data_IF_494491760392
#
_entry.id   IF_494491760392
#
_cell.length_a   1.000
_cell.length_b   1.000
_cell.length_c   1.000
_cell.angle_alpha   90.00
_cell.angle_beta   90.00
_cell.angle_gamma   90.00
#
_symmetry.space_group_name_H-M   'P 1'
#
loop_
_entity.id
_entity.type
_entity.pdbx_description
1 polymer ?
#
# COMPACT_ATOMS: atom_id res chain seq x y z
N UNK A 1 9.49 59.70 -68.86
CA UNK A 1 8.62 59.69 -67.45
C UNK A 1 7.50 58.97 -67.27
N UNK A 2 8.27 57.97 -66.36
CA UNK A 2 8.22 57.56 -64.80
C UNK A 2 6.28 57.03 -64.25
N UNK A 3 6.60 55.62 -63.81
CA UNK A 3 6.00 55.17 -63.28
C UNK A 3 4.55 54.74 -63.18
N UNK A 4 4.32 53.11 -63.70
CA UNK A 4 3.44 52.49 -63.23
C UNK A 4 2.93 50.73 -63.35
N UNK A 5 4.20 50.39 -63.03
CA UNK A 5 4.27 48.65 -62.69
C UNK A 5 4.25 48.69 -61.21
N UNK A 6 3.40 47.21 -61.11
CA UNK A 6 3.48 46.79 -59.81
C UNK A 6 1.89 47.43 -58.65
N UNK A 7 0.53 47.02 -59.45
CA UNK A 7 0.07 46.83 -58.36
C UNK A 7 -1.13 45.84 -59.19
N UNK A 8 -1.03 44.86 -59.89
CA UNK A 8 -2.20 43.59 -59.68
C UNK A 8 -2.17 42.45 -60.36
N UNK A 9 -1.22 41.85 -59.20
CA UNK A 9 -0.75 40.66 -59.05
C UNK A 9 -1.00 40.19 -57.28
N UNK A 10 -1.05 40.73 -56.64
CA UNK A 10 -1.55 40.80 -55.20
C UNK A 10 -2.50 39.99 -54.46
N UNK A 11 -3.27 39.41 -55.59
CA UNK A 11 -4.90 39.10 -55.08
C UNK A 11 -5.59 37.77 -55.56
N UNK A 12 -4.37 37.04 -56.03
CA UNK A 12 -5.28 35.49 -56.83
C UNK A 12 -4.35 33.97 -56.09
N UNK A 13 -3.63 34.68 -54.99
CA UNK A 13 -2.83 33.39 -54.26
C UNK A 13 -3.28 33.23 -52.77
N UNK A 14 -4.23 33.99 -52.31
CA UNK A 14 -4.74 34.19 -50.92
C UNK A 14 -6.16 32.78 -50.61
N UNK A 15 -6.49 32.69 -52.34
CA UNK A 15 -7.77 31.53 -52.11
C UNK A 15 -7.95 30.17 -52.25
N UNK A 16 -6.54 29.34 -52.67
CA UNK A 16 -6.07 28.23 -52.55
C UNK A 16 -4.94 27.86 -51.34
N UNK A 17 -4.21 28.75 -50.67
CA UNK A 17 -3.75 28.24 -49.61
C UNK A 17 -4.19 27.54 -48.09
N UNK A 18 -5.79 28.53 -48.19
CA UNK A 18 -6.66 28.40 -46.87
C UNK A 18 -7.09 27.09 -46.86
N UNK A 19 -7.66 26.72 -48.01
CA UNK A 19 -8.16 25.49 -47.61
C UNK A 19 -6.94 24.35 -47.50
N UNK A 20 -6.18 23.94 -48.30
CA UNK A 20 -4.98 23.04 -48.09
C UNK A 20 -4.31 23.05 -46.83
N UNK A 21 -3.84 24.36 -46.25
CA UNK A 21 -3.20 25.01 -45.17
C UNK A 21 -4.56 23.93 -44.10
N UNK A 22 -5.61 24.40 -43.66
CA UNK A 22 -6.41 23.83 -43.05
C UNK A 22 -6.91 22.15 -42.94
N UNK A 23 -7.13 21.85 -44.33
CA UNK A 23 -6.87 20.44 -44.16
C UNK A 23 -5.89 19.61 -43.66
N UNK A 24 -4.50 20.12 -43.82
CA UNK A 24 -3.42 19.72 -43.52
C UNK A 24 -2.85 19.67 -41.95
N UNK A 25 -3.57 20.82 -41.09
CA UNK A 25 -3.83 21.56 -39.67
C UNK A 25 -4.86 19.85 -38.86
N UNK A 26 -6.39 19.83 -39.67
CA UNK A 26 -7.08 18.78 -39.51
C UNK A 26 -6.41 17.41 -39.77
N UNK A 27 -5.89 17.01 -40.81
CA UNK A 27 -4.88 16.18 -40.52
C UNK A 27 -4.15 15.45 -39.41
N UNK A 28 -2.96 16.66 -38.83
CA UNK A 28 -2.23 16.43 -38.27
C UNK A 28 -3.27 16.83 -36.62
N UNK A 29 -3.87 17.30 -36.74
CA UNK A 29 -5.25 17.25 -35.42
C UNK A 29 -6.02 15.81 -34.79
N UNK A 30 -6.36 15.29 -36.41
CA UNK A 30 -6.43 13.79 -36.68
C UNK A 30 -5.61 12.65 -36.43
N UNK A 31 -4.32 12.83 -36.65
CA UNK A 31 -3.33 11.72 -36.06
C UNK A 31 -2.66 11.98 -34.54
N UNK A 32 -2.79 13.81 -34.37
CA UNK A 32 -2.62 13.70 -32.65
C UNK A 32 -3.75 12.78 -31.50
N UNK A 33 -5.06 13.14 -32.29
CA UNK A 33 -6.16 12.09 -31.64
C UNK A 33 -6.43 10.61 -31.67
N UNK A 34 -5.87 10.17 -32.66
CA UNK A 34 -5.37 8.61 -33.31
C UNK A 34 -4.40 8.03 -32.56
N UNK A 35 -3.22 8.93 -31.79
CA UNK A 35 -2.18 8.76 -31.51
C UNK A 35 -2.53 8.42 -29.32
N UNK A 36 -3.56 8.93 -29.49
CA UNK A 36 -3.65 8.23 -28.17
C UNK A 36 -4.18 6.90 -27.91
N UNK A 37 -3.45 6.28 -28.01
CA UNK A 37 -3.12 4.79 -27.40
C UNK A 37 -3.04 4.69 -26.09
N UNK A 38 -4.81 4.27 -26.04
CA UNK A 38 -5.29 4.16 -24.56
C UNK A 38 -4.42 3.22 -24.16
N UNK A 39 -3.46 3.41 -23.74
CA UNK A 39 -2.61 2.63 -22.52
C UNK A 39 -3.89 2.11 -22.16
N UNK A 40 -4.71 0.60 -21.67
CA UNK A 40 -5.24 -0.34 -20.85
C UNK A 40 -4.30 -0.35 -19.92
N UNK A 41 -4.63 0.38 -18.37
CA UNK A 41 -4.47 -0.06 -17.57
C UNK A 41 -3.93 -1.27 -17.28
N UNK A 42 -2.71 -1.63 -17.33
CA UNK A 42 -2.47 -3.53 -17.14
C UNK A 42 -3.80 -3.84 -16.15
N UNK A 43 -4.68 -4.79 -16.06
CA UNK A 43 -5.71 -4.87 -15.18
C UNK A 43 -4.62 -5.86 -14.21
N UNK A 44 -4.19 -5.36 -12.99
CA UNK A 44 -3.37 -6.60 -12.26
C UNK A 44 -5.13 -7.03 -12.09
N UNK A 45 -3.88 -8.27 -12.58
CA UNK A 45 -5.10 -9.35 -12.23
C UNK A 45 -5.59 -9.80 -10.87
N UNK A 46 -6.64 -10.05 -10.89
CA UNK A 46 -7.21 -9.93 -9.21
C UNK A 46 -6.74 -11.03 -8.89
N UNK A 47 -6.59 -11.53 -8.13
CA UNK A 47 -5.93 -12.36 -7.32
C UNK A 47 -6.54 -14.04 -7.98
N UNK A 48 -6.23 -14.92 -8.62
CA UNK A 48 -6.67 -15.61 -9.17
C UNK A 48 -7.34 -16.83 -7.15
N UNK A 49 -8.86 -17.09 -7.92
CA UNK A 49 -9.10 -17.78 -6.84
C UNK A 49 -8.58 -19.13 -6.81
N UNK A 50 -8.01 -18.90 -5.35
CA UNK A 50 -7.18 -20.00 -4.97
C UNK A 50 -6.06 -19.19 -4.13
N UNK A 51 -5.68 -17.71 -4.08
CA UNK A 51 -5.04 -17.06 -3.37
C UNK A 51 -5.23 -17.53 -1.82
N UNK A 52 -3.92 -18.32 -1.45
CA UNK A 52 -3.84 -18.68 0.02
C UNK A 52 -4.10 -17.73 1.34
N UNK A 53 -3.65 -16.49 1.05
CA UNK A 53 -3.74 -14.93 1.88
C UNK A 53 -5.40 -14.69 2.10
N UNK A 54 -4.94 -13.75 3.22
CA UNK A 54 -6.00 -12.66 3.42
C UNK A 54 -5.74 -11.87 2.37
N UNK A 55 -7.12 -10.51 1.90
CA UNK A 55 -6.53 -9.59 1.20
C UNK A 55 -7.06 -8.30 1.18
N UNK A 56 -6.74 -7.29 1.20
CA UNK A 56 -7.68 -5.99 1.70
C UNK A 56 -6.92 -5.12 -0.01
N UNK A 57 -8.59 -4.87 -0.09
CA UNK A 57 -8.40 -4.12 -1.77
C UNK A 57 -7.55 -4.66 -2.42
N UNK A 58 -7.83 -6.10 -3.06
CA UNK A 58 -7.30 -6.85 -3.73
C UNK A 58 -5.43 -7.25 -3.30
N UNK A 59 -5.10 -6.97 -1.75
CA UNK A 59 -3.69 -6.70 -1.61
C UNK A 59 -3.86 -7.62 -0.88
N UNK A 60 -2.49 -9.18 -1.08
CA UNK A 60 -2.44 -10.10 -0.70
C UNK A 60 -1.19 -10.30 -0.44
N UNK A 61 -0.65 -11.55 0.36
CA UNK A 61 0.95 -11.40 0.41
C UNK A 61 1.71 -11.17 -0.57
N UNK A 62 1.06 -11.70 -1.52
CA UNK A 62 1.85 -11.63 -2.97
C UNK A 62 2.19 -10.55 -3.61
N UNK A 63 1.29 -9.46 -3.39
CA UNK A 63 0.99 -8.33 -3.79
C UNK A 63 2.29 -7.38 -3.88
N UNK A 64 2.85 -7.36 -5.01
CA UNK A 64 4.19 -6.30 -5.10
C UNK A 64 3.96 -5.30 -5.65
N UNK A 65 4.25 -4.27 -3.90
CA UNK A 65 4.11 -2.69 -4.13
C UNK A 65 4.82 -2.25 -5.27
N UNK A 66 4.07 -0.72 -6.03
CA UNK A 66 4.10 -0.76 -7.56
C UNK A 66 3.55 0.57 -7.15
N UNK A 67 3.69 1.50 -8.37
CA UNK A 67 3.37 3.02 -8.31
C UNK A 67 1.73 2.87 -9.34
N UNK A 68 1.06 2.01 -9.61
CA UNK A 68 -0.50 1.43 -10.09
C UNK A 68 -0.92 0.87 -8.69
N UNK A 69 -0.66 0.44 -8.25
CA UNK A 69 -0.64 -0.12 -6.43
C UNK A 69 -1.36 1.06 -5.54
N UNK A 70 0.06 1.82 -5.68
CA UNK A 70 -0.33 3.23 -5.15
C UNK A 70 -1.63 3.91 -5.54
N UNK A 71 -1.12 4.23 -6.60
CA UNK A 71 -2.68 5.29 -7.44
C UNK A 71 -4.17 4.79 -7.38
N UNK A 72 -4.12 2.90 -7.24
CA UNK A 72 -5.20 2.21 -7.40
C UNK A 72 -6.02 2.95 -5.74
N UNK A 73 -5.05 2.41 -4.24
CA UNK A 73 -5.44 2.87 -3.47
C UNK A 73 -5.78 4.41 -2.95
N UNK A 74 -4.57 5.51 -4.15
CA UNK A 74 -5.28 6.91 -3.88
C UNK A 74 -6.65 7.22 -4.01
N UNK A 75 -7.01 6.25 -4.94
CA UNK A 75 -8.44 6.59 -5.81
C UNK A 75 -8.99 6.43 -4.77
N UNK A 76 -9.25 4.99 -4.36
CA UNK A 76 -9.94 4.34 -3.20
C UNK A 76 -9.75 4.89 -1.90
N UNK A 77 -9.01 5.22 -1.29
CA UNK A 77 -8.87 6.06 0.09
C UNK A 77 -8.42 7.36 0.19
N UNK A 78 -7.91 7.59 -0.59
CA UNK A 78 -7.72 9.14 -0.76
C UNK A 78 -6.09 9.30 -0.62
N UNK A 79 -5.26 10.59 -0.08
CA UNK A 79 -4.40 11.00 -0.15
C UNK A 79 -3.79 9.88 0.80
N UNK A 80 -2.23 9.96 0.69
CA UNK A 80 -1.53 8.86 1.45
C UNK A 80 -0.61 10.16 2.23
N UNK A 81 -0.01 9.49 3.24
CA UNK A 81 1.03 9.92 3.49
C UNK A 81 2.42 8.60 3.37
N UNK A 82 3.32 8.73 2.97
CA UNK A 82 4.00 8.05 2.49
C UNK A 82 5.77 8.00 3.47
N UNK A 83 6.24 7.20 4.02
CA UNK A 83 7.34 6.57 4.53
C UNK A 83 7.86 5.97 4.11
N UNK A 84 9.67 5.66 4.02
CA UNK A 84 10.45 5.13 3.56
C UNK A 84 11.58 3.97 4.68
N UNK A 85 10.92 4.66 5.98
CA UNK A 85 11.68 4.20 7.04
C UNK A 85 10.94 4.12 7.96
N UNK A 86 10.91 2.88 8.99
CA UNK A 86 9.31 2.90 9.90
C UNK A 86 10.17 2.24 11.08
N UNK A 87 9.60 2.56 12.68
CA UNK A 87 9.47 1.27 13.66
C UNK A 87 8.53 0.33 12.99
N UNK A 88 8.34 -1.03 13.41
CA UNK A 88 6.88 -1.86 13.27
C UNK A 88 7.09 -2.72 14.61
N UNK A 89 5.76 -2.48 14.91
CA UNK A 89 5.33 -2.99 16.48
C UNK A 89 4.28 -3.34 15.41
N UNK A 90 3.93 -5.07 15.93
CA UNK A 90 2.79 -5.83 15.67
C UNK A 90 1.64 -6.35 16.80
N UNK A 91 2.37 -5.87 17.95
CA UNK A 91 1.27 -5.94 19.57
C UNK A 91 0.80 -4.43 19.50
N UNK A 92 -0.56 -4.33 17.99
CA UNK A 92 -1.64 -3.70 17.87
C UNK A 92 -2.48 -3.58 18.82
N UNK A 93 -3.09 -3.90 19.45
CA UNK A 93 -3.84 -4.71 20.63
C UNK A 93 -3.71 -4.25 21.97
N UNK A 94 -2.91 -4.73 22.74
CA UNK A 94 -2.93 -4.65 24.32
C UNK A 94 -1.49 -5.30 24.39
N UNK A 95 -0.76 -4.25 25.33
CA UNK A 95 0.23 -4.93 25.74
C UNK A 95 0.48 -6.53 26.07
N UNK A 96 1.60 -7.61 25.96
CA UNK A 96 1.19 -9.12 26.11
C UNK A 96 0.52 -9.90 25.13
N UNK A 97 -0.51 -9.14 24.74
CA UNK A 97 -1.52 -9.76 23.85
C UNK A 97 -0.83 -10.90 23.12
N UNK A 98 0.21 -10.49 22.17
CA UNK A 98 0.79 -11.41 21.67
C UNK A 98 1.92 -12.63 22.20
N UNK A 99 2.36 -12.27 23.12
CA UNK A 99 3.02 -13.32 24.04
C UNK A 99 2.28 -14.61 24.16
N UNK A 100 0.74 -14.17 24.79
CA UNK A 100 0.06 -15.15 25.40
C UNK A 100 -1.36 -15.84 24.05
N UNK A 101 -1.13 -15.18 23.46
CA UNK A 101 -2.19 -15.94 22.26
C UNK A 101 -1.71 -15.96 21.33
N UNK A 102 -0.33 -15.76 20.32
CA UNK A 102 0.01 -15.64 19.09
C UNK A 102 1.35 -15.33 19.35
N UNK A 103 2.06 -16.65 20.07
CA UNK A 103 3.65 -16.54 20.20
C UNK A 103 4.46 -16.27 18.89
N UNK A 104 3.96 -17.25 17.87
CA UNK A 104 4.55 -17.32 16.87
C UNK A 104 4.91 -15.70 16.08
N UNK A 105 3.66 -14.52 15.84
CA UNK A 105 4.06 -13.25 15.93
C UNK A 105 4.85 -12.64 17.07
N UNK A 106 4.97 -12.96 18.43
CA UNK A 106 5.36 -12.38 19.44
C UNK A 106 6.98 -12.55 19.03
N UNK A 107 7.26 -13.78 18.47
CA UNK A 107 8.47 -14.19 17.57
C UNK A 107 9.53 -13.20 16.76
N UNK A 108 8.58 -12.63 15.98
CA UNK A 108 8.50 -11.97 15.14
C UNK A 108 8.55 -10.76 15.61
N UNK A 109 8.07 -10.00 16.48
CA UNK A 109 7.74 -8.70 17.29
C UNK A 109 9.21 -8.97 17.86
N UNK A 110 9.46 -9.46 18.40
CA UNK A 110 11.17 -9.64 19.61
C UNK A 110 12.13 -9.16 18.42
N UNK A 111 12.09 -10.40 17.13
CA UNK A 111 13.39 -10.04 15.82
C UNK A 111 13.33 -8.34 15.12
N UNK A 112 11.78 -8.01 15.18
CA UNK A 112 11.96 -6.63 14.86
C UNK A 112 12.73 -5.52 15.54
N UNK A 113 12.00 -5.87 16.97
CA UNK A 113 12.53 -5.00 18.09
C UNK A 113 14.03 -5.02 18.68
N UNK A 114 14.83 -6.15 17.98
CA UNK A 114 16.15 -6.52 19.18
C UNK A 114 17.19 -5.51 18.55
N UNK A 115 18.26 -4.94 19.75
CA UNK A 115 17.85 -5.16 20.97
C UNK A 115 16.70 -4.45 21.91
N UNK A 116 16.10 -5.08 22.75
CA UNK A 116 15.02 -4.60 23.32
C UNK A 116 15.19 -3.26 23.96
N UNK A 117 13.63 -2.48 23.88
CA UNK A 117 13.90 -0.89 24.56
C UNK A 117 14.23 -0.17 23.08
N UNK A 118 15.60 -0.51 22.27
CA UNK A 118 15.47 0.35 21.08
C UNK A 118 14.66 0.92 19.85
N UNK A 119 14.79 1.46 19.00
CA UNK A 119 14.05 1.83 18.66
C UNK A 119 15.00 1.35 17.03
N UNK A 120 14.30 0.53 16.60
CA UNK A 120 14.49 0.14 15.20
C UNK A 120 14.17 0.20 14.30
N UNK A 121 14.92 1.06 13.10
CA UNK A 121 14.45 1.86 12.08
C UNK A 121 14.11 0.45 10.63
N UNK A 122 13.40 0.08 9.96
CA UNK A 122 13.23 -0.44 9.35
C UNK A 122 13.43 -0.22 7.57
N UNK A 123 13.96 -0.64 6.38
CA UNK A 123 13.94 -0.05 5.41
C UNK A 123 12.67 -0.73 4.92
N UNK A 124 11.43 0.29 4.70
CA UNK A 124 9.92 -0.14 4.32
C UNK A 124 9.12 0.50 3.63
N UNK A 125 8.33 0.60 2.84
CA UNK A 125 7.06 1.46 2.05
C UNK A 125 6.20 1.77 3.48
N UNK A 126 5.72 2.50 3.99
CA UNK A 126 5.08 2.45 4.32
C UNK A 126 3.64 4.30 4.25
N UNK A 127 2.26 3.31 3.76
CA UNK A 127 1.40 3.89 3.17
C UNK A 127 -0.05 4.47 4.46
N UNK A 128 0.00 5.56 4.70
CA UNK A 128 -1.16 6.13 5.75
C UNK A 128 -1.99 6.59 5.33
N UNK A 129 -3.53 6.56 4.83
CA UNK A 129 -4.59 7.32 4.71
C UNK A 129 -4.89 7.65 6.13
N UNK A 130 -5.17 8.90 6.74
CA UNK A 130 -5.57 9.18 7.70
C UNK A 130 -7.16 9.80 7.72
N UNK A 131 -7.80 9.97 6.40
CA UNK A 131 -9.04 10.51 6.03
C UNK A 131 -9.84 9.25 5.19
N UNK A 132 -9.57 8.38 4.97
CA UNK A 132 -10.58 7.23 4.22
C UNK A 132 -11.89 8.12 4.16
N UNK A 133 -12.30 7.64 5.26
CA UNK A 133 -13.43 8.15 5.41
C UNK A 133 -14.33 8.82 4.37
N UNK A 134 -13.67 10.07 4.08
CA UNK A 134 -13.55 11.22 2.68
C UNK A 134 -13.75 10.59 1.68
N UNK A 135 -14.20 9.41 1.47
CA UNK A 135 -13.76 8.82 -0.19
C UNK A 135 -14.80 7.65 0.56
N UNK A 136 -16.06 7.61 0.89
CA UNK A 136 -17.33 7.25 1.84
C UNK A 136 -16.93 5.69 1.76
N UNK A 137 -15.85 5.34 2.62
CA UNK A 137 -15.34 4.10 2.75
C UNK A 137 -15.37 4.06 4.84
N UNK A 138 -15.92 2.91 5.25
CA UNK A 138 -15.78 2.64 6.63
C UNK A 138 -14.83 3.34 7.75
N UNK A 139 -13.40 3.29 6.85
CA UNK A 139 -12.21 2.90 7.68
C UNK A 139 -12.19 4.70 7.93
N UNK A 140 -11.56 5.30 9.30
CA UNK A 140 -11.35 6.31 9.65
C UNK A 140 -9.55 6.32 9.53
N UNK A 141 -8.87 5.04 9.50
CA UNK A 141 -7.39 5.41 9.66
C UNK A 141 -7.10 3.83 8.58
N UNK A 142 -6.63 3.90 7.51
CA UNK A 142 -5.46 2.72 7.01
C UNK A 142 -3.81 2.64 6.52
N UNK A 143 -3.25 2.15 7.41
CA UNK A 143 -2.17 1.88 7.62
C UNK A 143 -1.86 0.72 6.39
N UNK A 144 -0.53 0.74 5.16
CA UNK A 144 -0.01 -0.54 4.84
C UNK A 144 1.20 -0.62 5.23
N UNK A 145 1.96 -1.57 4.85
CA UNK A 145 3.06 -1.44 5.51
C UNK A 145 4.01 -2.40 4.67
N UNK A 146 5.30 -2.60 3.65
CA UNK A 146 5.59 -3.25 2.60
C UNK A 146 7.30 -3.00 2.50
N UNK A 147 8.00 -4.68 2.54
CA UNK A 147 9.06 -4.67 2.78
C UNK A 147 9.96 -3.88 2.09
N UNK A 148 11.26 -3.15 2.18
CA UNK A 148 11.77 -2.45 1.34
C UNK A 148 12.63 -3.70 0.43
N UNK A 149 12.61 -4.19 0.80
CA UNK A 149 13.60 -5.42 0.18
C UNK A 149 12.42 -6.30 -1.07
N UNK A 150 12.22 -6.91 -0.57
CA UNK A 150 10.75 -7.69 -1.67
C UNK A 150 9.54 -6.69 -2.14
N UNK A 151 9.66 -5.54 -1.56
CA UNK A 151 8.08 -4.72 -1.74
C UNK A 151 6.45 -5.17 -1.52
N UNK A 152 6.60 -6.60 -0.97
CA UNK A 152 5.96 -7.30 -0.71
C UNK A 152 5.14 -7.17 0.89
N UNK A 153 4.04 -6.88 1.18
CA UNK A 153 2.92 -6.39 2.70
C UNK A 153 3.76 -7.18 3.61
N UNK A 154 3.83 -6.44 4.53
CA UNK A 154 4.09 -7.59 5.86
C UNK A 154 3.15 -6.97 6.95
N UNK A 155 2.80 -5.84 6.84
CA UNK A 155 1.73 -5.86 7.85
C UNK A 155 0.52 -4.76 7.87
N UNK A 156 -0.98 -4.77 7.43
CA UNK A 156 -1.85 -3.59 7.34
C UNK A 156 -2.31 -3.73 8.46
N UNK A 157 -2.77 -2.22 8.69
CA UNK A 157 -3.86 -2.20 10.43
C UNK A 157 -4.49 -0.86 9.63
N UNK A 158 -6.05 -1.55 9.99
CA UNK A 158 -7.36 -1.07 9.72
C UNK A 158 -7.96 -0.59 11.34
N UNK A 159 -8.09 1.08 11.09
CA UNK A 159 -8.56 1.50 12.10
C UNK A 159 -10.59 2.25 11.84
N UNK A 160 -11.81 1.77 12.51
CA UNK A 160 -12.77 2.66 12.23
C UNK A 160 -13.50 2.63 13.67
N UNK A 161 -14.42 3.40 14.48
CA UNK A 161 -15.50 3.40 15.62
C UNK A 161 -16.19 2.21 15.71
N UNK A 162 -17.30 2.78 14.67
CA UNK A 162 -18.65 2.00 14.37
C UNK A 162 -18.91 0.88 13.35
N UNK A 163 -18.98 -0.53 13.50
CA UNK A 163 -19.21 -1.03 12.27
C UNK A 163 -20.68 -0.77 11.64
N UNK A 164 -20.75 0.24 10.98
CA UNK A 164 -21.97 0.12 9.98
C UNK A 164 -22.20 -0.68 9.36
N UNK A 165 -21.32 -0.81 8.38
CA UNK A 165 -20.92 -1.30 7.13
C UNK A 165 -20.73 -2.41 7.20
N UNK A 166 -20.97 -3.50 8.45
CA UNK A 166 -21.02 -4.99 8.70
C UNK A 166 -19.95 -5.69 8.26
N UNK A 167 -18.58 -5.05 8.35
CA UNK A 167 -17.46 -5.43 7.76
C UNK A 167 -17.13 -6.74 8.47
N UNK A 168 -17.40 -6.93 10.09
CA UNK A 168 -17.01 -8.02 10.93
C UNK A 168 -17.71 -9.43 10.53
N UNK A 169 -18.86 -9.13 10.48
CA UNK A 169 -19.81 -10.03 9.73
C UNK A 169 -19.49 -10.51 8.50
N UNK A 170 -18.90 -9.08 7.20
CA UNK A 170 -18.31 -9.94 5.85
C UNK A 170 -16.90 -10.73 6.27
N UNK A 171 -16.21 -9.84 7.37
CA UNK A 171 -14.67 -10.84 7.15
C UNK A 171 -15.65 -12.83 7.81
N UNK A 172 -16.07 -12.80 8.86
CA UNK A 172 -16.52 -14.08 9.11
C UNK A 172 -17.45 -15.10 7.91
N UNK A 173 -18.33 -14.41 6.88
CA UNK A 173 -18.77 -15.01 5.96
C UNK A 173 -17.76 -15.19 5.08
N UNK A 174 -16.61 -14.55 5.11
CA UNK A 174 -15.64 -14.48 4.01
C UNK A 174 -14.49 -15.57 4.12
N UNK A 175 -13.91 -15.95 5.95
CA UNK A 175 -13.02 -16.50 5.90
C UNK A 175 -13.72 -17.64 7.60
N UNK A 176 -14.65 -18.05 7.29
CA UNK A 176 -15.54 -18.88 8.18
C UNK A 176 -15.69 -18.45 9.78
N UNK A 177 -15.65 -19.44 10.94
CA UNK A 177 -15.90 -18.54 11.66
C UNK A 177 -14.46 -18.33 12.81
N UNK A 178 -13.90 -17.25 12.98
CA UNK A 178 -12.78 -17.15 14.40
C UNK A 178 -12.71 -17.68 15.16
N UNK A 179 -11.59 -18.36 15.45
CA UNK A 179 -11.06 -18.29 16.96
C UNK A 179 -11.56 -17.01 17.98
N UNK A 180 -12.02 -17.06 18.81
CA UNK A 180 -12.17 -15.78 19.94
C UNK A 180 -11.63 -16.14 21.37
N UNK A 181 -11.11 -15.00 21.00
CA UNK A 181 -10.02 -14.80 22.46
C UNK A 181 -10.72 -13.21 23.22
N UNK A 182 -10.72 -14.26 24.28
CA UNK A 182 -11.94 -12.82 25.53
C UNK A 182 -10.70 -12.51 26.51
N UNK A 183 -10.36 -11.19 26.36
CA UNK A 183 -9.31 -11.05 27.09
C UNK A 183 -9.26 -10.50 28.84
N UNK A 184 -10.83 -10.74 29.33
CA UNK A 184 -11.50 -10.63 30.74
C UNK A 184 -12.05 -9.61 31.05
N UNK A 185 -11.60 -8.69 30.00
CA UNK A 185 -12.42 -7.01 30.48
C UNK A 185 -13.44 -6.72 30.26
N UNK A 186 -14.27 -8.09 29.16
CA UNK A 186 -15.80 -7.54 29.15
C UNK A 186 -15.60 -7.50 27.23
N UNK A 187 -16.60 -6.93 26.88
CA UNK A 187 -17.11 -6.75 25.61
C UNK A 187 -16.47 -5.80 24.87
N UNK A 188 -15.17 -4.81 25.49
CA UNK A 188 -14.44 -4.56 25.07
C UNK A 188 -13.22 -4.97 24.70
N UNK A 189 -13.02 -6.09 25.21
CA UNK A 189 -11.29 -6.66 25.08
C UNK A 189 -11.35 -8.05 24.11
N UNK A 190 -12.55 -8.24 23.32
CA UNK A 190 -12.71 -9.45 22.43
C UNK A 190 -11.47 -9.37 21.13
N UNK A 191 -10.85 -10.29 20.84
CA UNK A 191 -10.41 -10.37 19.23
C UNK A 191 -11.15 -11.61 18.97
N UNK A 192 -10.93 -11.26 17.50
CA UNK A 192 -11.03 -12.37 16.56
C UNK A 192 -10.35 -12.64 15.85
N UNK A 193 -9.71 -14.10 15.65
CA UNK A 193 -8.55 -14.26 14.56
C UNK A 193 -8.73 -15.47 14.29
N UNK A 194 -8.30 -15.40 12.48
CA UNK A 194 -8.40 -16.02 11.71
C UNK A 194 -7.24 -16.39 10.77
N UNK A 195 -7.00 -17.98 10.84
CA UNK A 195 -5.34 -18.17 10.28
C UNK A 195 -5.52 -18.81 8.83
N UNK A 196 -4.78 -18.73 8.11
CA UNK A 196 -4.75 -19.20 6.76
C UNK A 196 -3.20 -19.46 6.17
N UNK A 197 -2.65 -20.76 6.33
CA UNK A 197 -1.58 -21.60 6.36
C UNK A 197 -0.56 -20.36 7.23
N UNK A 198 0.39 -19.36 6.70
CA UNK A 198 1.23 -18.88 7.86
C UNK A 198 0.61 -17.10 7.89
N UNK A 199 -0.44 -16.99 7.59
CA UNK A 199 -1.25 -15.59 7.63
C UNK A 199 -2.15 -15.05 8.59
N UNK A 200 -2.15 -14.18 9.36
CA UNK A 200 -3.18 -14.00 10.56
C UNK A 200 -4.01 -12.68 10.39
N UNK A 201 -5.16 -12.76 10.30
CA UNK A 201 -6.04 -11.67 10.42
C UNK A 201 -7.07 -11.82 11.59
N UNK A 202 -6.65 -10.41 12.44
CA UNK A 202 -6.98 -10.39 13.73
C UNK A 202 -8.39 -9.02 13.57
N UNK A 203 -9.47 -8.96 14.18
CA UNK A 203 -10.29 -7.97 14.47
C UNK A 203 -10.29 -8.03 15.81
N UNK A 204 -10.04 -6.69 16.53
CA UNK A 204 -10.09 -6.32 18.12
C UNK A 204 -10.53 -5.63 18.04
N UNK A 205 -11.85 -5.29 19.32
CA UNK A 205 -12.68 -4.39 19.96
C UNK A 205 -11.70 -4.17 21.10
N UNK A 206 -11.33 -2.50 20.75
CA UNK A 206 -10.11 -1.95 21.70
C UNK A 206 -10.79 -0.66 21.94
N UNK A 207 -10.93 0.04 23.16
CA UNK A 207 -10.75 1.59 23.64
C UNK A 207 -10.03 2.70 23.08
N UNK A 208 -10.11 3.64 22.66
CA UNK A 208 -9.59 4.52 22.21
C UNK A 208 -8.79 5.41 23.44
N UNK A 209 -8.10 6.35 23.42
CA UNK A 209 -7.87 6.82 24.52
C UNK A 209 -8.69 7.63 25.82
N UNK A 210 -10.04 7.90 25.08
CA UNK A 210 -11.20 8.54 25.24
C UNK A 210 -12.07 7.48 25.60
N UNK A 211 -11.57 5.95 25.89
CA UNK A 211 -12.57 5.00 26.39
C UNK A 211 -13.34 4.51 25.04
N UNK A 212 -13.55 5.12 24.26
CA UNK A 212 -14.47 4.88 23.02
C UNK A 212 -14.17 3.49 22.53
N UNK A 213 -15.23 2.71 22.29
CA UNK A 213 -14.55 1.56 21.96
C UNK A 213 -14.61 1.51 20.00
N UNK A 214 -13.49 1.65 19.62
CA UNK A 214 -13.08 0.75 17.94
C UNK A 214 -12.52 0.11 17.74
N UNK A 215 -13.14 -0.45 16.43
CA UNK A 215 -12.83 -1.83 15.91
C UNK A 215 -11.22 -1.28 15.25
N UNK A 216 -10.04 -2.62 15.08
CA UNK A 216 -9.32 -3.17 14.53
C UNK A 216 -9.42 -3.52 14.00
N UNK A 217 -8.92 -3.88 12.75
CA UNK A 217 -8.01 -4.93 11.57
C UNK A 217 -7.19 -5.09 11.54
N UNK A 218 -6.36 -6.23 11.80
CA UNK A 218 -4.76 -6.28 11.32
C UNK A 218 -4.32 -7.19 10.78
N UNK A 219 -3.93 -7.67 9.80
CA UNK A 219 -3.35 -8.63 8.93
C UNK A 219 -1.83 -8.85 8.80
N UNK A 220 -1.43 -9.66 8.98
CA UNK A 220 0.22 -10.12 9.26
C UNK A 220 0.65 -11.35 8.42
N UNK A 221 1.22 -10.78 7.39
CA UNK A 221 2.11 -11.55 6.58
C UNK A 221 3.56 -12.16 6.86
N UNK A 222 2.99 -13.37 7.76
CA UNK A 222 4.46 -13.97 8.58
C UNK A 222 5.90 -14.35 7.69
N UNK A 223 5.36 -14.95 6.89
CA UNK A 223 6.44 -15.30 5.48
C UNK A 223 7.23 -13.93 5.03
N UNK A 224 6.44 -13.09 4.44
CA UNK A 224 7.36 -12.00 3.95
C UNK A 224 7.64 -10.75 5.34
N UNK A 225 7.45 -11.03 6.79
CA UNK A 225 8.08 -10.20 7.61
C UNK A 225 9.21 -11.26 7.55
N UNK A 226 9.41 -12.38 7.89
CA UNK A 226 10.90 -13.40 7.88
C UNK A 226 11.87 -12.93 6.80
N UNK A 227 11.33 -12.75 5.53
CA UNK A 227 11.92 -12.53 4.12
C UNK A 227 12.63 -11.26 4.70
N UNK A 228 11.93 -10.55 5.00
CA UNK A 228 12.89 -8.91 5.02
C UNK A 228 13.79 -8.98 6.61
N UNK A 229 13.68 -9.83 7.04
CA UNK A 229 14.26 -9.86 9.01
C UNK A 229 15.65 -10.16 8.07
N UNK A 230 15.29 -11.70 7.19
CA UNK A 230 16.42 -12.12 6.35
C UNK A 230 17.37 -11.25 5.50
N UNK A 231 16.56 -10.53 4.84
CA UNK A 231 17.86 -9.60 3.78
C UNK A 231 18.02 -8.56 4.84
N UNK A 232 17.75 -7.86 5.60
CA UNK A 232 18.38 -7.19 6.69
C UNK A 232 19.71 -7.50 7.39
N UNK A 233 19.56 -8.75 7.52
CA UNK A 233 20.47 -9.22 8.16
C UNK A 233 21.84 -9.52 7.16
N UNK A 234 21.70 -10.01 6.16
CA UNK A 234 22.55 -10.29 4.52
C UNK A 234 22.71 -9.11 4.22
N UNK A 235 21.92 -7.80 4.49
CA UNK A 235 22.89 -6.56 4.12
C UNK A 235 23.55 -6.20 5.33
N UNK A 236 23.34 -6.68 6.68
CA UNK A 236 24.55 -5.94 7.69
C UNK A 236 25.44 -6.95 7.26
N UNK A 237 25.52 -8.07 7.01
CA UNK A 237 26.37 -8.65 7.12
C UNK A 237 27.27 -8.43 6.39
N UNK A 238 26.59 -8.39 4.98
CA UNK A 238 27.35 -7.61 3.69
C UNK A 238 28.33 -6.14 3.77
N UNK A 239 27.49 -5.12 4.63
CA UNK A 239 28.17 -3.93 4.88
C UNK A 239 29.25 -3.87 5.98
N UNK A 240 29.28 -5.04 6.86
CA UNK A 240 30.54 -5.20 7.61
C UNK A 240 31.47 -5.93 7.06
N UNK A 241 31.39 -6.80 6.40
CA UNK A 241 32.09 -7.48 5.27
C UNK A 241 32.98 -6.32 4.74
N UNK A 242 32.61 -4.89 4.09
CA UNK A 242 32.81 -4.32 3.64
C UNK A 242 33.40 -2.94 4.15
N UNK A 243 32.85 -3.05 4.98
CA UNK A 243 33.97 -1.89 6.11
C UNK A 243 35.12 -2.83 6.83
N UNK A 244 35.05 -3.99 7.36
CA UNK A 244 36.58 -4.81 7.49
C UNK A 244 37.69 -4.79 6.26
N UNK A 245 37.18 -4.79 5.01
CA UNK A 245 38.12 -4.85 3.72
C UNK A 245 38.42 -3.57 3.47
N UNK A 246 37.73 -2.55 3.47
CA UNK A 246 38.22 -0.91 3.19
C UNK A 246 39.26 -0.37 4.56
N UNK A 247 39.10 -0.91 5.65
CA UNK A 247 39.91 -0.65 6.74
C UNK A 247 41.12 -1.53 6.49
N UNK A 248 41.62 -2.73 5.98
CA UNK A 248 42.31 -3.05 6.09
C UNK A 248 43.37 -2.92 4.64
N UNK A 249 42.89 -1.99 4.05
CA UNK A 249 43.62 -1.39 3.08
C UNK A 249 43.53 0.07 3.24
N UNK A 250 43.94 0.76 4.20
CA UNK A 250 44.01 1.68 4.81
C UNK A 250 45.45 1.94 5.73
N UNK A 251 45.64 1.17 6.12
CA UNK A 251 46.92 0.35 6.79
C UNK A 251 47.59 0.08 6.29
#
# INVERSE_FOLDING_TARGET
>A
MTTALAHRDRLKTRDRLAPAALALLIAVLILIAAGCGEERPAEIAAAPPGDESFTFYDLGAHTVYAEPVRRRLRDQLGNEAIAHRSIIDLETTAPGFLAAHLPELDALNRRLNDPPGERVDHDVVKLMYRYARQRNVPFDYVELLFSGFSQKPIFFHIRFKADEAGTVEALRRRHGEPQVIDWGTGAAGQSLVWRRDADVLIVSRVPDRLGEIGHRISFFFMANIEEMLTAEEEEREQRARARRKTGKTAF
#
